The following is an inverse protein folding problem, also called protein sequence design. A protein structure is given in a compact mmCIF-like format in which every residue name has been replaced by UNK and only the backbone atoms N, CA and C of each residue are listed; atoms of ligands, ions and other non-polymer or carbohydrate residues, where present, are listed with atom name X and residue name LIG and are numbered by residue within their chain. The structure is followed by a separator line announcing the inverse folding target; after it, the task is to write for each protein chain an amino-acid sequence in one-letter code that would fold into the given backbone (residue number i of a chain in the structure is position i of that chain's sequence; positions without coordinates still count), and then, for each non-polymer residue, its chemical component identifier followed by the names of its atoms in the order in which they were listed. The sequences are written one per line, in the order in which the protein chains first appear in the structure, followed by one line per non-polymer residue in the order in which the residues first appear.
data_IF_766801621883
#
_entry.id   IF_766801621883
#
_cell.length_a   1.000
_cell.length_b   1.000
_cell.length_c   1.000
_cell.angle_alpha   90.00
_cell.angle_beta   90.00
_cell.angle_gamma   90.00
#
_symmetry.space_group_name_H-M   'P 1'
#
loop_
_entity.id
_entity.type
_entity.pdbx_description
1 polymer ?
#
# COMPACT_ATOMS: atom_id res chain seq x y z
N UNK A 1 15.41 0.34 29.41
CA UNK A 1 15.23 1.45 28.73
C UNK A 1 14.07 1.49 28.04
N UNK A 2 12.91 2.28 28.34
CA UNK A 2 10.96 2.58 27.82
C UNK A 2 11.41 3.30 26.79
N UNK A 3 11.58 2.60 25.51
CA UNK A 3 11.48 3.74 24.19
C UNK A 3 9.72 3.82 24.11
N UNK A 4 9.83 5.34 24.38
CA UNK A 4 7.96 5.52 23.86
C UNK A 4 8.02 6.56 22.49
N UNK A 5 8.03 5.41 22.18
CA UNK A 5 7.42 6.31 20.30
C UNK A 5 5.92 7.31 20.81
N UNK A 6 6.29 8.56 20.09
CA UNK A 6 5.25 9.05 20.41
C UNK A 6 4.24 8.84 18.95
N UNK A 7 3.08 8.74 18.51
CA UNK A 7 2.13 8.25 17.76
C UNK A 7 2.22 9.22 16.30
N UNK A 8 2.82 10.38 16.15
CA UNK A 8 3.82 11.40 15.28
C UNK A 8 4.24 10.66 14.79
N UNK A 9 5.86 10.56 15.36
CA UNK A 9 6.76 9.76 14.87
C UNK A 9 6.86 8.08 14.50
N UNK A 10 5.58 7.24 15.31
CA UNK A 10 5.09 5.80 14.07
C UNK A 10 4.19 6.32 13.03
N UNK A 11 3.64 7.06 12.80
CA UNK A 11 2.44 7.69 11.46
C UNK A 11 3.58 7.59 10.28
N UNK A 12 4.78 8.77 10.89
CA UNK A 12 5.69 9.36 9.94
C UNK A 12 6.72 8.13 9.43
N UNK A 13 7.16 7.13 10.14
CA UNK A 13 8.17 5.83 10.34
C UNK A 13 7.23 4.72 9.15
N UNK A 14 6.00 4.85 9.53
CA UNK A 14 5.08 3.70 8.15
C UNK A 14 4.68 3.70 6.92
N UNK A 15 4.12 5.76 7.60
CA UNK A 15 4.72 6.15 5.99
C UNK A 15 5.93 6.14 5.46
N UNK A 16 6.48 6.53 5.38
CA UNK A 16 8.45 6.20 4.58
C UNK A 16 8.51 5.00 4.41
N UNK A 17 8.01 3.88 5.31
CA UNK A 17 8.40 2.21 5.04
C UNK A 17 7.28 1.97 3.76
N UNK A 18 6.04 2.54 3.75
CA UNK A 18 5.20 2.16 3.05
C UNK A 18 5.80 2.39 1.26
N UNK A 19 5.38 4.03 1.48
CA UNK A 19 6.29 4.74 0.42
C UNK A 19 7.40 3.99 -0.50
N UNK A 20 8.34 3.94 0.97
CA UNK A 20 9.83 2.99 -0.18
C UNK A 20 9.53 1.79 -0.64
N UNK A 21 8.78 0.75 -0.09
CA UNK A 21 8.27 -0.16 -1.02
C UNK A 21 7.43 0.26 -2.29
N UNK A 22 6.33 0.89 -1.79
CA UNK A 22 5.45 1.26 -2.97
C UNK A 22 6.57 2.57 -3.77
N UNK A 23 7.41 2.65 -3.67
CA UNK A 23 8.50 3.25 -4.78
C UNK A 23 8.90 2.38 -5.50
N UNK A 24 9.62 1.21 -4.79
CA UNK A 24 10.23 0.23 -5.92
C UNK A 24 9.73 -0.58 -6.43
N UNK A 25 8.29 -1.23 -5.93
CA UNK A 25 8.02 -1.85 -6.55
C UNK A 25 6.96 -1.01 -7.82
N UNK A 26 6.72 -0.04 -7.60
CA UNK A 26 5.45 0.29 -8.77
C UNK A 26 6.59 1.20 -9.44
N UNK A 27 7.86 1.63 -9.04
CA UNK A 27 8.74 2.01 -10.16
C UNK A 27 8.70 0.77 -11.27
N UNK A 28 9.68 -0.68 -11.03
CA UNK A 28 9.92 -1.80 -11.38
C UNK A 28 8.77 -2.37 -12.46
N UNK A 29 7.76 -2.51 -11.53
CA UNK A 29 6.08 -2.99 -12.24
C UNK A 29 5.89 -2.17 -13.66
N UNK A 30 5.86 -0.63 -13.58
CA UNK A 30 6.19 0.54 -14.92
C UNK A 30 7.45 0.04 -15.69
N UNK A 31 9.09 0.22 -15.47
CA UNK A 31 10.15 -0.07 -16.06
C UNK A 31 10.26 -1.64 -16.98
N UNK A 32 9.66 -2.12 -16.16
CA UNK A 32 9.97 -3.87 -16.48
C UNK A 32 8.84 -4.80 -16.00
N UNK A 33 7.34 -4.45 -16.67
CA UNK A 33 6.27 -5.48 -16.45
C UNK A 33 6.79 -6.71 -16.43
N UNK A 34 7.52 -7.42 -17.49
CA UNK A 34 8.10 -8.43 -17.84
C UNK A 34 8.66 -9.47 -16.39
N UNK A 35 9.43 -8.67 -15.18
CA UNK A 35 9.64 -9.37 -14.24
C UNK A 35 8.79 -9.46 -13.57
N UNK A 36 7.20 -9.12 -13.69
CA UNK A 36 6.13 -9.63 -12.81
C UNK A 36 4.96 -10.42 -13.48
N UNK A 37 5.50 -10.83 -14.62
CA UNK A 37 4.09 -11.53 -14.98
C UNK A 37 3.91 -13.10 -14.19
N UNK A 38 4.81 -13.14 -13.54
CA UNK A 38 4.96 -14.52 -12.42
C UNK A 38 3.59 -14.24 -11.31
N UNK A 39 3.65 -13.27 -11.18
CA UNK A 39 2.86 -12.15 -9.77
C UNK A 39 1.52 -12.64 -10.54
N UNK A 40 0.79 -12.23 -11.70
CA UNK A 40 -0.18 -12.20 -12.37
C UNK A 40 -0.80 -13.89 -12.55
N UNK A 41 0.39 -14.61 -13.10
CA UNK A 41 0.26 -15.73 -13.76
C UNK A 41 -0.12 -17.27 -11.76
N UNK A 42 0.26 -16.50 -11.13
CA UNK A 42 0.17 -16.94 -10.06
C UNK A 42 -1.49 -16.82 -9.02
N UNK A 43 -1.91 -16.37 -10.07
CA UNK A 43 -3.54 -15.53 -9.39
C UNK A 43 -4.32 -16.82 -9.81
N UNK A 44 -5.58 -16.68 -9.25
CA UNK A 44 -7.13 -17.64 -9.68
C UNK A 44 -7.27 -17.28 -10.93
N UNK A 45 -7.30 -18.30 -11.55
CA UNK A 45 -8.06 -17.90 -13.27
C UNK A 45 -9.06 -17.00 -13.35
N UNK A 46 -10.56 -16.29 -12.17
CA UNK A 46 -11.07 -15.83 -12.08
C UNK A 46 -10.98 -14.43 -12.56
N UNK A 47 -9.29 -14.10 -11.99
CA UNK A 47 -8.68 -12.72 -11.79
C UNK A 47 -7.53 -12.55 -13.12
N UNK A 48 -7.08 -13.88 -13.10
CA UNK A 48 -5.83 -13.78 -14.36
C UNK A 48 -6.49 -13.74 -16.01
N UNK A 49 -7.68 -14.06 -16.18
CA UNK A 49 -8.11 -14.37 -17.18
C UNK A 49 -8.73 -12.87 -17.42
N UNK A 50 -9.45 -11.98 -17.40
CA UNK A 50 -9.40 -10.66 -17.09
C UNK A 50 -8.24 -9.76 -17.74
N UNK A 51 -7.50 -9.68 -16.81
CA UNK A 51 -5.71 -8.97 -17.07
C UNK A 51 -5.64 -9.69 -18.05
N UNK A 52 -5.39 -11.12 -18.70
CA UNK A 52 -4.83 -11.38 -19.88
C UNK A 52 -5.33 -10.60 -21.02
N UNK A 53 -6.61 -10.90 -21.12
CA UNK A 53 -7.71 -9.91 -22.01
C UNK A 53 -7.07 -8.42 -22.29
N UNK A 54 -6.67 -7.69 -20.58
CA UNK A 54 -6.55 -6.42 -21.30
C UNK A 54 -5.39 -6.51 -21.75
N UNK A 55 -4.48 -7.15 -21.54
CA UNK A 55 -2.88 -6.96 -21.63
C UNK A 55 -2.06 -6.95 -20.55
N UNK A 56 -1.39 -7.54 -20.17
CA UNK A 56 -0.79 -8.13 -18.72
C UNK A 56 0.50 -6.54 -18.31
N UNK A 57 0.60 -6.68 -19.24
CA UNK A 57 2.14 -5.47 -19.52
C UNK A 57 0.97 -3.75 -18.98
N UNK A 58 0.28 -3.77 -19.97
CA UNK A 58 -0.92 -2.28 -19.55
C UNK A 58 -1.43 -2.61 -18.02
N UNK A 59 -1.87 -3.75 -17.88
CA UNK A 59 -2.54 -3.46 -16.33
C UNK A 59 -0.92 -3.54 -15.72
N UNK A 60 -0.01 -3.85 -15.44
CA UNK A 60 1.06 -4.15 -14.76
C UNK A 60 1.67 -2.98 -15.10
N UNK A 61 1.74 -2.29 -15.70
CA UNK A 61 2.23 -0.19 -15.72
C UNK A 61 1.01 0.47 -15.12
N UNK A 62 0.06 -0.27 -15.23
CA UNK A 62 -1.39 0.91 -14.49
C UNK A 62 -1.03 0.78 -13.29
N UNK A 63 -0.90 -0.24 -12.61
CA UNK A 63 -0.54 -1.06 -11.24
C UNK A 63 0.45 0.04 -10.58
N UNK A 64 1.50 -0.35 -11.30
CA UNK A 64 2.92 0.55 -11.18
C UNK A 64 3.11 2.27 -11.07
N UNK A 65 2.05 2.73 -11.74
CA UNK A 65 1.60 3.95 -11.67
C UNK A 65 0.63 4.54 -10.53
N UNK A 66 -0.31 3.61 -9.85
CA UNK A 66 -1.27 3.80 -9.01
C UNK A 66 -0.15 3.52 -8.31
N UNK A 67 0.73 2.52 -7.66
CA UNK A 67 1.68 2.27 -6.71
C UNK A 67 2.57 3.98 -6.23
N UNK A 68 3.35 4.48 -7.34
CA UNK A 68 3.71 5.45 -7.18
C UNK A 68 3.32 6.67 -6.71
N UNK A 69 1.79 6.68 -6.99
CA UNK A 69 0.62 7.97 -6.68
C UNK A 69 0.50 7.59 -5.19
N UNK A 70 0.59 6.40 -4.52
CA UNK A 70 0.62 6.01 -3.25
C UNK A 70 1.93 6.35 -2.55
N UNK A 71 2.59 6.31 -2.70
CA UNK A 71 4.16 6.56 -2.47
C UNK A 71 3.87 7.73 -2.03
N UNK A 72 3.50 9.07 -3.46
CA UNK A 72 3.69 10.13 -3.26
C UNK A 72 2.70 10.56 -2.28
N UNK A 73 1.47 10.28 -2.11
CA UNK A 73 0.50 10.22 -1.10
C UNK A 73 0.86 9.94 -0.05
N UNK A 74 1.61 9.53 0.39
CA UNK A 74 2.86 8.68 1.62
C UNK A 74 3.34 9.77 2.34
N UNK A 75 4.28 9.92 1.27
CA UNK A 75 5.35 11.32 1.55
C UNK A 75 4.70 12.50 1.43
N UNK A 76 3.68 12.69 1.05
CA UNK A 76 3.33 14.09 1.16
C UNK A 76 2.60 14.94 3.04
N UNK A 77 3.67 15.68 3.16
CA UNK A 77 3.15 16.49 4.25
C UNK A 77 2.13 17.46 4.72
N UNK A 78 2.05 17.95 3.52
CA UNK A 78 0.33 18.35 3.52
C UNK A 78 -0.91 18.15 2.93
N UNK A 79 -1.20 16.97 2.78
CA UNK A 79 -2.72 16.33 2.15
C UNK A 79 -2.88 16.44 3.55
N UNK A 80 -4.61 16.68 3.71
CA UNK A 80 -5.14 15.61 4.27
C UNK A 80 -5.21 14.23 5.09
N UNK A 81 -4.87 14.02 6.44
CA UNK A 81 -5.18 12.70 7.33
C UNK A 81 -5.46 11.63 7.08
N UNK A 82 -7.20 12.05 6.26
CA UNK A 82 -8.12 11.33 5.54
C UNK A 82 -7.80 10.62 4.70
N UNK A 83 -7.13 11.87 3.39
CA UNK A 83 -6.47 11.13 1.88
C UNK A 83 -5.91 9.79 2.33
N UNK A 84 -4.47 10.18 3.33
CA UNK A 84 -3.47 9.08 3.93
C UNK A 84 -3.78 7.96 4.35
N UNK A 85 -5.26 7.93 5.27
CA UNK A 85 -5.82 6.89 5.63
C UNK A 85 -6.76 5.89 4.92
N UNK A 86 -7.11 6.64 3.69
CA UNK A 86 -7.68 5.70 2.64
C UNK A 86 -6.81 5.55 1.51
N UNK A 87 -5.55 5.97 1.21
CA UNK A 87 -4.61 5.31 0.43
C UNK A 87 -4.19 4.14 1.00
N UNK A 88 -3.85 4.13 2.94
CA UNK A 88 -3.53 3.27 3.66
C UNK A 88 -4.79 2.24 3.83
N UNK A 89 -5.79 2.15 3.64
CA UNK A 89 -7.15 1.20 3.33
C UNK A 89 -7.04 0.66 1.89
N UNK A 90 -7.01 1.28 0.74
CA UNK A 90 -6.47 0.86 -0.22
C UNK A 90 -5.13 -0.17 -0.31
N UNK A 91 -3.89 0.31 0.23
CA UNK A 91 -2.93 -0.80 0.52
C UNK A 91 -3.51 -1.68 1.28
N UNK A 92 -3.61 -1.76 2.35
CA UNK A 92 -4.33 -3.15 3.00
C UNK A 92 -5.44 -4.11 2.40
N UNK A 93 -6.04 -3.79 1.38
CA UNK A 93 -7.11 -4.02 0.60
C UNK A 93 -5.91 -4.88 -0.81
N UNK A 94 -4.97 -4.17 -1.59
CA UNK A 94 -4.65 -4.87 -2.51
C UNK A 94 -3.61 -6.14 -1.94
N UNK A 95 -2.76 -5.88 -0.51
CA UNK A 95 -2.03 -6.42 -0.11
C UNK A 95 -3.12 -7.90 0.01
N UNK A 96 -4.66 -7.90 0.95
CA UNK A 96 -5.54 -8.34 1.18
C UNK A 96 -5.78 -9.64 0.02
N UNK A 97 -5.99 -8.81 -1.17
CA UNK A 97 -6.40 -9.01 -2.67
C UNK A 97 -5.01 -10.17 -2.78
N UNK A 98 -4.10 -9.86 -3.14
CA UNK A 98 -3.26 -10.51 -3.78
C UNK A 98 -2.73 -11.92 -2.50
N UNK A 99 -3.28 -11.72 -1.39
CA UNK A 99 -2.76 -12.99 -0.10
C UNK A 99 -3.84 -13.50 -0.31
N UNK A 100 -5.43 -13.32 -0.86
CA UNK A 100 -6.40 -13.93 -0.81
C UNK A 100 -6.83 -14.77 -2.04
N UNK A 101 -5.84 -14.05 -3.20
CA UNK A 101 -6.26 -14.87 -4.91
C UNK A 101 -4.79 -15.22 -5.20
N UNK A 102 -4.05 -15.09 -4.88
CA UNK A 102 -2.71 -15.65 -4.96
C UNK A 102 -2.26 -16.97 -4.29
N UNK A 103 -1.23 -17.57 -4.34
CA UNK A 103 -0.72 -18.80 -4.06
C UNK A 103 0.13 -18.30 -2.73
N UNK A 104 0.44 -18.58 -1.79
CA UNK A 104 1.21 -18.07 -0.52
C UNK A 104 2.16 -18.59 -0.64
N UNK A 105 3.28 -18.22 -1.25
CA UNK A 105 4.80 -18.62 -1.18
C UNK A 105 5.94 -17.53 -0.59
N UNK A 106 7.22 -17.63 -0.61
CA UNK A 106 8.61 -16.90 -0.63
C UNK A 106 8.20 -15.36 -0.67
N UNK A 107 7.73 -15.03 -1.88
CA UNK A 107 7.57 -13.74 -2.40
C UNK A 107 6.32 -13.08 -1.93
N UNK A 108 5.34 -13.74 -1.74
CA UNK A 108 3.74 -13.17 -1.03
C UNK A 108 3.87 -12.96 0.58
N UNK A 109 4.52 -14.13 0.69
CA UNK A 109 4.74 -14.21 2.19
C UNK A 109 5.36 -12.57 3.31
N UNK A 110 6.01 -11.53 2.14
CA UNK A 110 6.09 -10.29 2.55
C UNK A 110 5.24 -9.11 2.61
N UNK A 111 4.27 -9.98 1.95
CA UNK A 111 2.98 -8.70 2.21
C UNK A 111 1.78 -8.91 3.47
N UNK A 112 2.17 -9.86 3.83
CA UNK A 112 1.80 -9.83 5.33
C UNK A 112 2.56 -8.72 6.88
N UNK A 113 3.32 -8.36 6.12
CA UNK A 113 4.40 -7.25 6.77
C UNK A 113 3.73 -5.84 6.20
N UNK A 114 3.76 -6.32 5.47
CA UNK A 114 3.15 -4.94 4.51
C UNK A 114 1.21 -4.28 4.57
N UNK A 115 0.14 -5.64 4.77
CA UNK A 115 -0.49 -5.26 5.02
C UNK A 115 -0.71 -4.46 6.54
N UNK A 116 0.14 -5.36 7.22
CA UNK A 116 0.01 -5.24 9.21
C UNK A 116 0.15 -3.52 9.30
N UNK A 117 1.20 -3.08 8.33
CA UNK A 117 1.53 -1.86 8.73
C UNK A 117 0.87 -1.09 7.84
N UNK A 118 0.04 -1.27 6.90
CA UNK A 118 -0.86 -0.67 5.70
C UNK A 118 -2.44 -0.60 7.25
N UNK A 119 -2.68 -1.62 7.73
CA UNK A 119 -3.74 -1.31 8.80
C UNK A 119 -3.62 -0.35 9.85
N UNK A 120 -2.42 -0.80 10.29
CA UNK A 120 -1.67 0.19 11.18
C UNK A 120 -1.39 1.63 11.33
N UNK A 121 -1.37 2.13 9.64
CA UNK A 121 -1.49 3.23 9.47
C UNK A 121 -2.76 3.64 9.45
N UNK A 122 -3.41 2.94 9.38
CA UNK A 122 -5.32 3.83 9.06
C UNK A 122 -5.62 3.65 10.36
N UNK A 123 -5.36 3.02 11.38
CA UNK A 123 -5.68 3.32 12.67
C UNK A 123 -5.42 4.43 13.14
N UNK A 124 -4.21 4.93 12.93
CA UNK A 124 -2.78 5.70 13.54
C UNK A 124 -3.50 7.12 13.08
N UNK A 125 -3.73 7.27 11.61
CA UNK A 125 -4.38 8.66 11.21
C UNK A 125 -5.76 8.81 11.66
N UNK A 126 -6.30 7.80 11.41
CA UNK A 126 -8.19 8.08 11.96
C UNK A 126 -7.67 8.65 13.14
N UNK A 127 -7.27 8.22 14.10
CA UNK A 127 -6.87 8.77 15.88
C UNK A 127 -6.59 9.93 16.17
N UNK A 128 -5.55 10.01 14.81
CA UNK A 128 -5.24 11.87 15.20
C UNK A 128 -6.12 12.67 14.42
N UNK A 129 -6.58 12.28 13.40
CA UNK A 129 -8.00 12.87 12.77
C UNK A 129 -8.85 13.66 13.95
N UNK A 130 -9.75 12.80 14.76
CA UNK A 130 -10.14 12.89 15.53
C UNK A 130 -10.09 13.76 16.88
N UNK A 131 -8.66 13.57 17.12
CA UNK A 131 -7.69 14.38 18.39
C UNK A 131 -8.05 15.89 18.15
N UNK A 132 -7.86 16.10 16.33
CA UNK A 132 -7.54 17.61 15.90
C UNK A 132 -8.97 18.59 16.08
N UNK A 133 -9.89 17.23 15.85
CA UNK A 133 -11.32 18.01 15.69
C UNK A 133 -11.95 18.55 16.90
N UNK A 134 -11.42 17.82 18.03
CA UNK A 134 -11.77 17.94 19.63
C UNK A 134 -11.48 19.27 20.34
N UNK A 135 -9.90 19.39 19.83
CA UNK A 135 -8.89 20.81 20.43
C UNK A 135 -9.21 21.85 19.26
N UNK A 136 -10.29 21.84 18.66
CA UNK A 136 -10.68 22.78 17.71
C UNK A 136 -12.01 23.57 17.98
N UNK A 137 -12.59 22.89 18.72
CA UNK A 137 -14.40 23.30 19.51
C UNK A 137 -13.84 23.45 20.47
N UNK A 138 -12.76 23.92 21.53
CA UNK A 138 -12.65 23.94 22.69
C UNK A 138 -11.87 25.54 22.64
#
# INVERSE_FOLDING_TARGET
MKVSLNNASAEWMLRIFLALTYLYSGFDLFRHPTSWHWAVSSLRDVVEMPIRSLGIDAYLRFQGASEILFATVFLSWFLPRRIVMWVALLTALEMAGILALGRIDQQTFRDFGILGAALALSILTRQHASSREQTSTT
#
